data_IF_251104076588
#
_entry.id   IF_251104076588
#
_cell.length_a   1.000
_cell.length_b   1.000
_cell.length_c   1.000
_cell.angle_alpha   90.00
_cell.angle_beta   90.00
_cell.angle_gamma   90.00
#
_symmetry.space_group_name_H-M   'P 1'
#
loop_
_entity.id
_entity.type
_entity.pdbx_description
1 polymer ?
#
# COMPACT_ATOMS: atom_id res chain seq x y z
N UNK A 1 19.46 -42.29 7.42
CA UNK A 1 19.48 -43.13 8.83
C UNK A 1 19.58 -41.66 9.42
N UNK A 2 18.19 -41.85 10.44
CA UNK A 2 18.23 -40.06 11.15
C UNK A 2 19.22 -40.50 12.13
N UNK A 3 20.32 -39.40 12.66
CA UNK A 3 20.99 -39.41 13.32
C UNK A 3 20.56 -38.99 15.25
N UNK A 4 21.03 -39.83 16.08
CA UNK A 4 19.89 -39.94 17.35
C UNK A 4 21.12 -39.08 18.16
N UNK A 5 20.91 -37.75 18.92
CA UNK A 5 21.63 -37.33 19.52
C UNK A 5 21.61 -38.69 21.03
N UNK A 6 23.05 -38.26 21.48
CA UNK A 6 22.84 -38.96 22.89
C UNK A 6 22.61 -37.80 23.83
N UNK A 7 22.16 -38.10 25.48
CA UNK A 7 21.86 -37.61 25.97
C UNK A 7 22.97 -36.34 26.59
N UNK A 8 24.27 -36.74 26.70
CA UNK A 8 25.84 -36.22 27.09
C UNK A 8 25.37 -35.11 25.59
N UNK A 9 25.13 -35.16 24.64
CA UNK A 9 25.48 -34.60 23.80
C UNK A 9 24.53 -33.11 23.66
N UNK A 10 23.42 -33.51 24.09
CA UNK A 10 21.65 -32.79 24.09
C UNK A 10 22.50 -31.70 25.06
N UNK A 11 22.48 -32.46 26.74
CA UNK A 11 23.41 -31.28 27.86
C UNK A 11 24.34 -30.89 27.33
N UNK A 12 25.12 -30.90 26.29
CA UNK A 12 26.07 -30.04 26.17
C UNK A 12 25.67 -28.49 25.00
N UNK A 13 25.10 -28.86 24.53
CA UNK A 13 23.87 -27.94 23.46
C UNK A 13 23.34 -27.41 24.66
N UNK A 14 22.78 -27.54 25.14
CA UNK A 14 21.94 -27.26 26.38
C UNK A 14 22.71 -25.82 26.89
N UNK A 15 24.06 -26.27 27.78
CA UNK A 15 24.34 -25.41 28.08
C UNK A 15 25.86 -24.48 27.54
N UNK A 16 25.69 -25.25 26.31
CA UNK A 16 26.74 -24.22 25.69
C UNK A 16 26.01 -22.93 24.71
N UNK A 17 25.03 -23.57 24.47
CA UNK A 17 23.76 -22.30 23.48
C UNK A 17 23.62 -21.16 24.53
N UNK A 18 23.62 -20.99 25.27
CA UNK A 18 23.68 -20.21 26.04
C UNK A 18 24.68 -18.71 26.52
N UNK A 19 25.93 -19.74 26.10
CA UNK A 19 27.11 -18.82 26.39
C UNK A 19 27.87 -18.25 25.00
N UNK A 20 27.39 -19.11 23.64
CA UNK A 20 28.31 -18.65 22.65
C UNK A 20 27.29 -18.97 21.66
N UNK A 21 27.36 -17.95 20.41
CA UNK A 21 26.60 -18.07 19.22
C UNK A 21 26.79 -19.24 18.56
N UNK A 22 25.42 -19.30 17.42
CA UNK A 22 25.20 -20.99 16.71
C UNK A 22 26.26 -21.59 15.96
N UNK A 23 26.44 -20.33 15.32
CA UNK A 23 28.09 -20.93 14.58
C UNK A 23 29.50 -21.13 15.35
N UNK A 24 29.50 -20.69 16.48
CA UNK A 24 30.63 -21.21 17.22
C UNK A 24 30.54 -22.35 17.92
N UNK A 25 28.87 -22.76 18.10
CA UNK A 25 28.48 -23.76 18.84
C UNK A 25 28.52 -24.81 18.21
N UNK A 26 28.30 -24.82 16.59
CA UNK A 26 28.68 -25.82 15.75
C UNK A 26 29.93 -26.21 15.68
N UNK A 27 30.38 -25.60 15.59
CA UNK A 27 32.05 -25.55 15.31
C UNK A 27 32.45 -26.27 16.77
N UNK A 28 32.39 -26.04 17.81
CA UNK A 28 33.07 -26.88 19.08
C UNK A 28 32.01 -28.06 19.64
N UNK A 29 30.94 -28.45 18.89
CA UNK A 29 30.31 -29.63 18.95
C UNK A 29 31.08 -30.86 18.02
N UNK A 30 31.17 -30.12 16.75
CA UNK A 30 32.07 -30.82 16.16
C UNK A 30 33.43 -31.19 16.40
N UNK A 31 34.55 -29.90 17.11
CA UNK A 31 35.60 -30.58 17.48
C UNK A 31 35.69 -31.20 18.92
N UNK A 32 34.74 -31.34 19.36
CA UNK A 32 34.20 -32.18 21.01
C UNK A 32 33.74 -33.95 20.55
N UNK A 33 32.86 -33.94 19.72
CA UNK A 33 32.37 -35.36 19.32
C UNK A 33 32.72 -35.82 17.91
N UNK A 34 34.17 -35.30 17.30
CA UNK A 34 34.13 -35.72 15.85
C UNK A 34 33.56 -35.61 15.09
N UNK A 35 32.03 -35.21 15.06
CA UNK A 35 30.74 -35.24 14.09
C UNK A 35 30.88 -34.05 12.86
N UNK A 36 30.74 -33.79 11.68
CA UNK A 36 30.56 -32.96 10.77
C UNK A 36 28.90 -32.69 10.88
N UNK A 37 28.08 -31.33 11.61
CA UNK A 37 27.13 -31.05 11.77
C UNK A 37 26.99 -29.35 11.20
N UNK A 38 26.36 -29.80 10.83
CA UNK A 38 26.34 -28.14 9.68
C UNK A 38 25.23 -27.16 10.96
N UNK A 39 25.32 -25.78 11.11
CA UNK A 39 24.43 -24.61 11.67
C UNK A 39 23.19 -24.80 11.68
N UNK A 40 22.18 -25.59 10.70
CA UNK A 40 21.27 -25.76 10.12
C UNK A 40 20.96 -26.45 11.32
N UNK A 41 21.53 -28.08 11.56
CA UNK A 41 21.13 -29.39 11.76
C UNK A 41 21.36 -28.93 12.91
N UNK A 42 22.20 -28.25 13.69
CA UNK A 42 22.07 -27.81 15.55
C UNK A 42 21.03 -26.83 16.01
N UNK A 43 20.77 -26.00 15.07
CA UNK A 43 19.71 -24.82 14.99
C UNK A 43 18.28 -26.03 15.14
N UNK A 44 18.33 -26.76 14.19
CA UNK A 44 17.05 -28.04 14.14
C UNK A 44 16.84 -28.79 15.52
N UNK A 45 18.04 -29.21 15.87
CA UNK A 45 18.05 -30.06 17.08
C UNK A 45 17.84 -28.94 18.76
N UNK A 46 17.99 -28.11 18.57
CA UNK A 46 18.09 -26.66 19.34
C UNK A 46 16.08 -26.32 19.81
N UNK A 47 16.05 -26.21 18.78
CA UNK A 47 14.15 -26.04 18.21
C UNK A 47 13.54 -27.25 18.76
N UNK A 48 13.92 -28.48 18.14
CA UNK A 48 12.92 -29.50 18.72
C UNK A 48 12.81 -29.89 19.90
N UNK A 49 13.79 -29.64 20.93
CA UNK A 49 14.21 -30.07 22.37
C UNK A 49 13.67 -28.69 22.93
N UNK A 50 13.43 -27.85 22.49
CA UNK A 50 12.77 -25.97 23.00
C UNK A 50 13.81 -25.27 23.93
N UNK A 51 15.12 -25.28 23.28
CA UNK A 51 16.76 -25.26 24.19
C UNK A 51 16.53 -23.81 23.65
N UNK A 52 16.31 -23.09 24.79
CA UNK A 52 16.80 -21.30 24.74
C UNK A 52 17.90 -20.57 25.13
N UNK A 53 18.60 -19.91 24.36
CA UNK A 53 19.68 -19.05 24.05
C UNK A 53 19.72 -17.98 25.53
N UNK A 54 18.40 -17.52 25.59
CA UNK A 54 18.13 -16.48 26.96
C UNK A 54 18.56 -15.45 26.86
N UNK A 55 18.75 -15.11 25.32
CA UNK A 55 19.41 -13.74 25.04
C UNK A 55 18.07 -13.32 25.10
N UNK A 56 18.13 -11.56 24.67
CA UNK A 56 17.17 -10.93 23.95
C UNK A 56 16.60 -10.95 22.96
N UNK A 57 15.64 -11.43 22.76
CA UNK A 57 14.79 -11.36 20.86
C UNK A 57 15.25 -10.45 20.17
N UNK A 58 15.82 -9.76 20.35
CA UNK A 58 15.99 -8.12 19.70
C UNK A 58 14.39 -7.27 19.41
N UNK A 59 13.49 -7.72 20.88
CA UNK A 59 12.48 -7.16 21.01
C UNK A 59 12.63 -5.99 21.78
N UNK A 60 11.76 -5.05 22.10
CA UNK A 60 11.91 -3.97 23.38
C UNK A 60 10.65 -4.64 24.06
N UNK A 61 10.94 -4.11 25.30
CA UNK A 61 10.39 -4.42 26.61
C UNK A 61 8.65 -4.07 26.53
N UNK A 62 7.93 -4.64 26.95
CA UNK A 62 6.95 -4.44 26.67
C UNK A 62 6.55 -2.90 27.84
N UNK A 63 5.90 -2.14 26.99
CA UNK A 63 6.17 -0.62 28.00
C UNK A 63 7.52 0.02 27.45
N UNK A 64 8.31 -0.13 26.91
CA UNK A 64 9.51 0.43 26.01
C UNK A 64 8.73 1.88 25.64
N UNK A 65 9.56 3.08 25.98
CA UNK A 65 9.09 4.17 25.51
C UNK A 65 9.98 5.03 24.46
N UNK A 66 10.00 4.71 23.28
CA UNK A 66 11.39 5.04 22.29
C UNK A 66 11.63 6.64 22.75
N UNK A 67 12.78 6.64 22.79
CA UNK A 67 13.64 8.11 22.65
C UNK A 67 12.73 9.44 22.46
N UNK A 68 12.10 9.25 21.43
CA UNK A 68 11.63 10.09 20.12
C UNK A 68 10.11 10.40 20.86
N UNK A 69 9.41 9.95 21.46
CA UNK A 69 7.74 10.09 21.77
C UNK A 69 7.67 11.16 22.35
N UNK A 70 8.38 11.86 23.10
CA UNK A 70 7.72 13.25 24.01
C UNK A 70 8.07 14.19 23.01
N UNK A 71 9.49 13.95 22.01
CA UNK A 71 9.99 14.89 21.51
C UNK A 71 9.10 14.98 19.73
N UNK A 72 8.31 14.50 19.90
CA UNK A 72 7.05 14.61 18.77
C UNK A 72 7.12 16.16 18.62
N UNK A 73 7.48 17.10 17.59
CA UNK A 73 7.38 18.33 17.47
C UNK A 73 8.52 19.17 18.16
N UNK A 74 9.03 18.76 18.66
CA UNK A 74 10.36 19.31 19.19
C UNK A 74 11.49 19.04 19.05
N UNK A 75 12.45 20.18 18.93
CA UNK A 75 14.24 20.07 18.70
C UNK A 75 14.36 19.21 17.20
N UNK A 76 15.33 18.20 17.25
CA UNK A 76 15.40 17.48 16.43
C UNK A 76 13.99 16.65 15.30
N UNK A 77 12.70 16.31 16.33
CA UNK A 77 12.02 15.85 15.66
C UNK A 77 10.30 17.21 15.04
N UNK A 78 11.11 18.44 15.12
CA UNK A 78 10.61 19.31 14.35
C UNK A 78 10.61 19.31 12.57
N UNK A 79 9.31 19.87 12.13
CA UNK A 79 9.14 20.04 10.95
C UNK A 79 10.45 21.00 10.41
N UNK A 80 11.19 20.62 9.58
CA UNK A 80 12.43 21.46 9.28
C UNK A 80 12.33 21.27 7.84
N UNK A 81 13.07 22.44 6.72
CA UNK A 81 12.55 22.98 5.90
C UNK A 81 12.59 21.89 4.31
N UNK A 82 12.69 20.80 5.00
CA UNK A 82 12.54 19.38 3.96
C UNK A 82 11.04 18.75 4.40
N UNK A 83 10.66 19.12 5.02
CA UNK A 83 9.48 18.40 5.37
C UNK A 83 8.02 18.78 4.82
N UNK A 84 7.31 18.30 4.04
CA UNK A 84 6.21 18.49 3.71
C UNK A 84 5.03 19.49 4.41
N UNK A 85 4.94 20.51 4.02
CA UNK A 85 3.76 21.49 4.28
C UNK A 85 2.18 20.83 4.23
N UNK A 86 1.51 20.78 5.21
CA UNK A 86 0.04 20.61 5.04
C UNK A 86 -0.01 21.81 3.82
N UNK A 87 -0.90 20.58 2.66
CA UNK A 87 -1.73 21.40 1.51
C UNK A 87 -0.27 21.51 0.57
N UNK A 88 0.41 20.39 0.61
CA UNK A 88 1.83 21.03 -0.48
C UNK A 88 1.48 20.47 -1.71
N UNK A 89 1.08 20.45 -2.61
CA UNK A 89 0.82 20.09 -4.01
C UNK A 89 1.81 19.97 -4.98
N UNK A 90 2.30 18.39 -5.10
CA UNK A 90 3.75 18.27 -6.26
C UNK A 90 3.72 18.90 -6.82
N UNK A 91 4.36 19.34 -7.81
CA UNK A 91 4.52 19.76 -9.15
C UNK A 91 4.39 19.16 -10.08
N UNK A 92 4.34 17.86 -10.27
CA UNK A 92 3.90 16.61 -11.05
C UNK A 92 2.36 16.38 -11.19
N UNK A 93 1.53 17.03 -10.24
CA UNK A 93 0.21 17.04 -9.67
C UNK A 93 -0.80 17.44 -11.61
N UNK A 94 -1.10 16.39 -12.04
CA UNK A 94 -1.67 16.78 -13.35
C UNK A 94 -2.95 17.42 -12.90
N UNK A 95 -3.38 18.46 -13.57
CA UNK A 95 -5.25 18.93 -13.47
C UNK A 95 -6.09 18.22 -14.19
N UNK A 96 -7.34 18.05 -13.61
CA UNK A 96 -8.42 17.32 -14.41
C UNK A 96 -8.62 18.11 -15.71
N UNK A 97 -8.34 17.29 -16.66
CA UNK A 97 -8.43 17.21 -18.16
C UNK A 97 -7.41 17.03 -18.62
N UNK A 98 -6.31 17.17 -18.00
CA UNK A 98 -4.68 16.52 -18.64
C UNK A 98 -5.28 15.28 -18.85
N UNK A 99 -4.14 14.90 -20.39
CA UNK A 99 -4.07 13.85 -21.45
C UNK A 99 -2.46 13.62 -21.03
N UNK A 100 -3.03 11.70 -21.01
CA UNK A 100 -1.01 10.50 -21.20
C UNK A 100 -1.62 9.66 -21.82
N UNK A 101 -0.79 9.28 -22.75
CA UNK A 101 -1.07 8.34 -23.09
C UNK A 101 -0.37 7.04 -22.60
N UNK A 102 -1.25 5.46 -22.60
CA UNK A 102 -1.00 4.38 -22.10
C UNK A 102 0.11 3.83 -21.93
N UNK A 103 1.08 3.38 -21.62
CA UNK A 103 2.52 2.84 -21.72
C UNK A 103 2.12 1.40 -22.62
N UNK A 104 1.20 0.60 -22.39
CA UNK A 104 1.21 -0.55 -22.73
C UNK A 104 0.22 -1.06 -23.69
N UNK A 105 -0.90 -0.08 -23.94
CA UNK A 105 -1.92 -0.08 -24.96
C UNK A 105 -1.48 1.52 -25.97
N UNK A 106 -1.07 2.94 -25.91
CA UNK A 106 -0.76 3.21 -26.61
C UNK A 106 -2.03 4.03 -26.70
N UNK A 107 -3.06 4.05 -25.96
CA UNK A 107 -4.43 4.70 -26.00
C UNK A 107 -3.74 5.89 -24.68
N UNK A 108 -4.70 6.91 -26.01
CA UNK A 108 -4.93 8.59 -24.72
C UNK A 108 -6.07 8.47 -23.61
N UNK A 109 -5.31 8.73 -22.87
CA UNK A 109 -6.37 8.70 -21.53
C UNK A 109 -6.65 10.26 -21.15
N UNK A 110 -7.48 10.76 -20.75
CA UNK A 110 -7.97 11.82 -20.11
C UNK A 110 -8.24 11.48 -18.21
N UNK A 111 -7.87 12.61 -17.72
CA UNK A 111 -8.13 12.48 -16.23
C UNK A 111 -9.46 13.49 -16.00
N UNK A 112 -10.02 12.46 -15.67
CA UNK A 112 -11.99 12.98 -14.73
C UNK A 112 -11.94 12.63 -13.41
N UNK A 113 -13.35 13.73 -12.74
CA UNK A 113 -13.24 13.89 -11.71
C UNK A 113 -14.18 12.51 -10.95
N UNK A 114 -14.11 11.79 -10.86
CA UNK A 114 -14.83 10.76 -10.94
C UNK A 114 -13.73 9.48 -10.02
N UNK A 115 -14.62 9.26 -9.18
CA UNK A 115 -14.12 7.77 -8.27
C UNK A 115 -13.35 7.18 -8.93
N UNK A 116 -12.32 6.82 -8.20
CA UNK A 116 -11.79 5.37 -8.97
C UNK A 116 -12.21 4.42 -7.98
N UNK A 117 -13.15 3.40 -8.45
CA UNK A 117 -13.86 2.16 -7.99
C UNK A 117 -12.67 1.47 -7.20
N UNK A 118 -10.82 1.61 -7.82
CA UNK A 118 -10.17 0.40 -7.27
C UNK A 118 -9.46 1.03 -5.92
N UNK A 119 -9.09 2.40 -6.30
CA UNK A 119 -8.16 2.90 -5.43
C UNK A 119 -9.11 4.01 -4.33
N UNK A 120 -10.15 3.92 -4.64
CA UNK A 120 -11.18 5.24 -3.95
C UNK A 120 -10.67 6.77 -4.46
N UNK A 121 -9.97 6.81 -4.94
CA UNK A 121 -9.42 8.36 -5.71
C UNK A 121 -10.51 9.21 -6.01
N UNK A 122 -10.71 10.54 -5.50
CA UNK A 122 -11.73 11.34 -6.54
C UNK A 122 -11.40 11.79 -7.61
N UNK A 123 -10.54 10.93 -8.22
CA UNK A 123 -10.12 11.53 -9.85
C UNK A 123 -9.54 10.09 -10.34
N UNK A 124 -9.58 9.70 -11.73
CA UNK A 124 -9.12 8.55 -11.96
C UNK A 124 -8.94 9.31 -13.52
N UNK A 125 -8.08 8.11 -14.23
CA UNK A 125 -8.33 8.76 -16.02
C UNK A 125 -8.92 7.38 -16.85
N UNK A 126 -9.27 7.60 -17.25
CA UNK A 126 -10.44 7.30 -18.40
C UNK A 126 -10.11 7.12 -19.71
N UNK A 127 -10.21 6.37 -20.70
CA UNK A 127 -9.95 6.67 -22.73
C UNK A 127 -10.19 7.65 -22.60
N UNK A 128 -9.52 8.38 -23.38
CA UNK A 128 -10.32 9.46 -24.63
C UNK A 128 -11.09 8.34 -25.42
N UNK A 129 -12.40 8.74 -25.82
CA UNK A 129 -12.56 8.22 -26.99
C UNK A 129 -11.99 9.55 -28.35
N UNK A 130 -11.42 8.79 -29.10
CA UNK A 130 -11.12 9.21 -30.40
C UNK A 130 -12.44 9.04 -31.44
N UNK A 131 -12.85 10.27 -31.52
CA UNK A 131 -14.31 9.98 -32.05
C UNK A 131 -15.01 9.18 -32.81
N UNK A 132 -16.30 8.91 -31.91
CA UNK A 132 -17.57 8.68 -32.69
C UNK A 132 -18.53 9.31 -33.07
N UNK A 133 -18.40 10.25 -34.18
CA UNK A 133 -18.99 10.70 -34.98
C UNK A 133 -20.73 10.94 -35.00
N UNK A 134 -20.99 10.75 -33.67
CA UNK A 134 -22.88 11.33 -33.94
C UNK A 134 -22.69 12.09 -34.54
N UNK A 135 -23.14 12.42 -36.04
CA UNK A 135 -24.14 13.72 -36.38
C UNK A 135 -25.00 13.72 -35.40
N UNK A 136 -25.22 14.96 -35.00
CA UNK A 136 -26.24 15.44 -34.64
C UNK A 136 -26.94 15.74 -36.10
N UNK A 137 -27.92 14.96 -36.36
CA UNK A 137 -28.91 15.10 -37.01
C UNK A 137 -29.48 16.67 -37.43
N UNK A 138 -29.25 17.62 -37.98
CA UNK A 138 -29.91 18.85 -38.04
C UNK A 138 -31.09 18.94 -37.91
N UNK A 139 -31.79 17.92 -37.58
CA UNK A 139 -33.63 17.88 -37.42
C UNK A 139 -34.12 18.42 -35.83
N UNK A 140 -32.59 18.21 -35.02
CA UNK A 140 -33.45 18.82 -33.71
C UNK A 140 -33.17 20.85 -33.38
N UNK A 141 -32.38 21.37 -34.12
CA UNK A 141 -31.96 22.43 -33.79
C UNK A 141 -33.06 23.91 -34.31
N UNK A 142 -33.50 23.05 -35.91
CA UNK A 142 -35.05 23.71 -36.50
C UNK A 142 -35.97 23.65 -35.92
N UNK A 143 -35.97 22.40 -35.23
CA UNK A 143 -37.63 22.80 -33.99
C UNK A 143 -37.52 23.74 -32.77
N UNK A 144 -36.28 23.63 -32.44
CA UNK A 144 -36.34 24.85 -31.26
C UNK A 144 -36.04 26.74 -31.80
N UNK A 145 -35.68 26.54 -33.11
CA UNK A 145 -35.63 27.95 -33.68
C UNK A 145 -36.80 28.15 -34.21
N UNK A 146 -38.14 27.60 -34.99
CA UNK A 146 -39.21 27.76 -34.93
C UNK A 146 -40.41 28.24 -33.92
N UNK A 147 -40.06 27.80 -32.84
CA UNK A 147 -40.70 28.68 -31.73
C UNK A 147 -40.63 30.04 -30.67
N UNK A 148 -39.45 30.79 -31.78
CA UNK A 148 -38.94 31.81 -30.61
C UNK A 148 -38.72 32.83 -32.18
N UNK A 149 -39.39 31.97 -33.67
CA UNK A 149 -40.17 33.42 -34.93
C UNK A 149 -41.37 33.17 -35.15
N UNK A 150 -42.29 32.91 -34.64
CA UNK A 150 -44.16 33.19 -34.52
C UNK A 150 -44.48 33.40 -32.95
N UNK A 151 -44.03 34.61 -32.84
CA UNK A 151 -44.93 35.22 -31.61
C UNK A 151 -46.27 34.93 -31.80
N UNK A 152 -46.60 33.95 -31.36
CA UNK A 152 -48.19 33.66 -31.04
C UNK A 152 -48.31 33.10 -28.96
N UNK A 153 -48.32 34.37 -28.55
CA UNK A 153 -49.28 34.16 -27.24
C UNK A 153 -50.72 33.75 -27.04
N UNK A 154 -50.94 32.21 -26.97
CA UNK A 154 -51.95 31.38 -26.34
C UNK A 154 -52.02 32.09 -24.84
N UNK A 155 -52.66 33.24 -24.25
CA UNK A 155 -53.17 33.20 -23.48
C UNK A 155 -54.00 32.03 -23.00
N UNK A 156 -54.03 31.83 -21.76
CA UNK A 156 -54.61 31.28 -20.25
C UNK A 156 -56.07 30.44 -21.02
N UNK A 157 -56.18 29.43 -20.71
CA UNK A 157 -58.02 29.31 -20.18
C UNK A 157 -57.64 28.14 -18.83
N UNK A 158 -57.95 28.82 -17.17
CA UNK A 158 -58.11 28.51 -15.68
C UNK A 158 -59.09 27.23 -16.83
N UNK A 159 -59.22 26.46 -16.31
CA UNK A 159 -60.29 24.94 -15.70
C UNK A 159 -60.92 25.21 -14.52
N UNK A 160 -62.11 25.89 -14.82
CA UNK A 160 -63.48 26.36 -13.62
C UNK A 160 -64.14 24.87 -13.32
N UNK A 161 -64.65 24.82 -12.22
CA UNK A 161 -65.36 23.45 -11.57
C UNK A 161 -66.48 23.78 -12.15
N UNK A 162 -67.27 22.82 -12.09
CA UNK A 162 -68.57 22.53 -11.59
C UNK A 162 -69.11 21.15 -12.42
N UNK A 163 -69.19 19.93 -11.75
CA UNK A 163 -70.32 19.37 -11.34
C UNK A 163 -70.08 18.10 -10.14
#
# INVERSE_FOLDING_TARGET
MRYRYSGKQLSFLERNYKKMCLRTLAVAFNKRYGINKTEGEIRSTLRNHRFLSGRSTGRFEKGHIAWNKELKGKGICKANSGTFRKGNVPTNLRRIGSERIDARKGEVLIKIKERNPYTGSPTRFKKKASGCGKRKTERSLKAQLYFLRTGIIRTSMKTIWHV
#
